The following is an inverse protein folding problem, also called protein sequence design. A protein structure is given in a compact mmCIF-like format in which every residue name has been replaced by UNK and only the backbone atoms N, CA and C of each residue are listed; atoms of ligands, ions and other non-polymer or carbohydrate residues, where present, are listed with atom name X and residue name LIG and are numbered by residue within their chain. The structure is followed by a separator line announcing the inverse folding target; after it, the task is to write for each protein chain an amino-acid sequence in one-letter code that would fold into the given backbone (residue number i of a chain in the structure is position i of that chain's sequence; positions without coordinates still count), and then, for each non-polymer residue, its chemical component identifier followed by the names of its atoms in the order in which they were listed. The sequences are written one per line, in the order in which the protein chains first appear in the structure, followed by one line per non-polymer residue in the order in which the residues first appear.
data_IF_083934912333
#
_entry.id   IF_083934912333
#
_cell.length_a   1.000
_cell.length_b   1.000
_cell.length_c   1.000
_cell.angle_alpha   90.00
_cell.angle_beta   90.00
_cell.angle_gamma   90.00
#
_symmetry.space_group_name_H-M   'P 1'
#
loop_
_entity.id
_entity.type
_entity.pdbx_description
1 polymer ?
#
# COMPACT_ATOMS: atom_id res chain seq x y z
N UNK A 1 -8.07 -10.00 -12.69
CA UNK A 1 -8.66 -11.43 -12.95
C UNK A 1 -9.63 -11.16 -13.81
N UNK A 2 -9.61 -10.99 -15.47
CA UNK A 2 -10.84 -11.22 -16.00
C UNK A 2 -11.92 -12.32 -15.77
N UNK A 3 -13.14 -11.99 -16.19
CA UNK A 3 -14.13 -13.18 -15.74
C UNK A 3 -14.26 -14.22 -16.68
N UNK A 4 -13.32 -14.66 -17.24
CA UNK A 4 -13.44 -15.54 -18.42
C UNK A 4 -11.89 -16.20 -17.86
N UNK A 5 -10.96 -16.10 -17.36
CA UNK A 5 -9.81 -16.62 -16.98
C UNK A 5 -10.45 -16.80 -15.32
N UNK A 6 -11.22 -16.24 -14.56
CA UNK A 6 -11.55 -16.56 -13.15
C UNK A 6 -12.67 -17.63 -13.77
N UNK A 7 -13.45 -17.80 -14.59
CA UNK A 7 -14.24 -19.12 -14.16
C UNK A 7 -13.56 -20.66 -14.90
N UNK A 8 -12.58 -20.37 -14.94
CA UNK A 8 -11.23 -21.38 -15.83
C UNK A 8 -10.74 -22.20 -14.30
N UNK A 9 -11.34 -21.14 -13.24
CA UNK A 9 -10.56 -21.84 -11.83
C UNK A 9 -11.32 -22.15 -11.17
N UNK A 10 -12.47 -22.20 -11.43
CA UNK A 10 -13.51 -23.05 -10.56
C UNK A 10 -13.59 -24.61 -10.73
N UNK A 11 -13.34 -25.43 -11.34
CA UNK A 11 -12.57 -26.52 -11.02
C UNK A 11 -11.51 -26.85 -10.67
N UNK A 12 -10.24 -25.73 -10.55
CA UNK A 12 -9.36 -26.43 -9.57
C UNK A 12 -9.40 -25.79 -8.16
N UNK A 13 -10.61 -24.76 -7.68
CA UNK A 13 -11.11 -24.45 -6.57
C UNK A 13 -11.88 -25.55 -5.93
N UNK A 14 -12.44 -26.21 -6.62
CA UNK A 14 -13.40 -27.11 -6.28
C UNK A 14 -12.47 -28.65 -5.91
N UNK A 15 -11.51 -28.38 -6.30
CA UNK A 15 -10.54 -30.05 -6.80
C UNK A 15 -11.19 -31.06 -7.62
N UNK A 16 -12.25 -30.28 -8.70
CA UNK A 16 -12.83 -31.34 -9.57
C UNK A 16 -11.11 -31.72 -10.54
N UNK A 17 -11.05 -32.17 -11.66
CA UNK A 17 -10.46 -32.21 -12.65
C UNK A 17 -10.58 -31.44 -13.90
N UNK A 18 -9.49 -30.79 -14.08
CA UNK A 18 -8.92 -29.73 -14.90
C UNK A 18 -8.76 -29.95 -16.58
N UNK A 19 -8.56 -29.45 -17.42
CA UNK A 19 -7.91 -30.24 -18.32
C UNK A 19 -6.98 -28.97 -18.66
N UNK A 20 -5.35 -28.89 -18.69
CA UNK A 20 -4.46 -27.78 -18.81
C UNK A 20 -4.29 -27.76 -20.35
N UNK A 21 -5.05 -27.12 -21.10
CA UNK A 21 -4.51 -27.06 -23.04
C UNK A 21 -3.73 -26.23 -23.24
N UNK A 22 -2.50 -25.20 -22.78
CA UNK A 22 -1.53 -24.89 -22.84
C UNK A 22 -0.30 -26.19 -22.90
N UNK A 23 -0.51 -26.96 -21.89
CA UNK A 23 -0.13 -28.52 -21.75
C UNK A 23 -0.44 -29.82 -22.63
N UNK A 24 -0.87 -29.47 -23.55
CA UNK A 24 -1.56 -30.73 -24.42
C UNK A 24 -2.62 -31.61 -24.27
N UNK A 25 -3.48 -30.74 -23.22
CA UNK A 25 -4.85 -31.13 -22.77
C UNK A 25 -4.71 -32.07 -21.21
N UNK A 26 -3.18 -32.22 -20.91
CA UNK A 26 -3.26 -32.90 -19.53
C UNK A 26 -4.07 -32.40 -18.61
N UNK A 27 -4.84 -33.78 -17.98
CA UNK A 27 -5.71 -33.88 -17.10
C UNK A 27 -5.33 -33.45 -15.52
N UNK A 28 -5.08 -33.04 -15.04
CA UNK A 28 -4.34 -32.70 -13.58
C UNK A 28 -5.98 -32.24 -12.18
N UNK A 29 -5.54 -32.68 -11.27
CA UNK A 29 -6.34 -32.67 -9.90
C UNK A 29 -5.87 -32.20 -8.87
N UNK A 30 -6.69 -31.19 -8.34
CA UNK A 30 -5.94 -30.85 -6.82
C UNK A 30 -6.20 -31.89 -5.92
N UNK A 31 -4.56 -32.40 -5.33
CA UNK A 31 -4.68 -32.88 -3.92
C UNK A 31 -5.64 -32.70 -3.09
N UNK A 32 -5.76 -32.86 -2.10
CA UNK A 32 -6.31 -32.86 -0.78
C UNK A 32 -5.30 -31.35 0.06
N UNK A 33 -3.96 -31.16 -0.35
CA UNK A 33 -3.53 -30.47 0.76
C UNK A 33 -3.54 -28.98 0.03
N UNK A 34 -3.66 -29.35 -1.57
CA UNK A 34 -3.75 -27.65 -2.11
C UNK A 34 -4.42 -26.76 -1.85
N UNK A 35 -3.89 -25.83 -1.48
CA UNK A 35 -4.65 -24.50 -1.00
C UNK A 35 -4.53 -23.26 -2.67
N UNK A 36 -5.70 -23.11 -2.38
CA UNK A 36 -5.52 -21.44 -3.25
C UNK A 36 -5.60 -20.12 -2.42
N UNK A 37 -5.16 -19.16 -2.82
CA UNK A 37 -4.75 -17.96 -2.22
C UNK A 37 -5.28 -16.77 -3.18
N UNK A 38 -5.70 -15.67 -2.86
CA UNK A 38 -5.94 -15.10 -4.18
C UNK A 38 -5.70 -13.27 -3.00
N UNK A 39 -5.05 -12.64 -3.81
CA UNK A 39 -5.30 -11.36 -3.41
C UNK A 39 -6.03 -10.19 -4.13
N UNK A 40 -7.08 -9.28 -4.01
CA UNK A 40 -7.79 -8.72 -4.52
C UNK A 40 -7.25 -6.68 -4.05
N UNK A 41 -7.53 -5.93 -4.72
CA UNK A 41 -7.48 -4.42 -4.66
C UNK A 41 -9.13 -4.11 -4.22
N UNK A 42 -9.69 -4.74 -4.28
CA UNK A 42 -11.03 -4.72 -4.27
C UNK A 42 -12.21 -5.93 -3.56
N UNK A 43 -12.72 -5.85 -2.77
CA UNK A 43 -13.84 -7.00 -2.46
C UNK A 43 -14.16 -7.69 -4.02
N UNK A 44 -13.68 -7.07 -4.71
CA UNK A 44 -14.26 -8.31 -6.26
C UNK A 44 -15.39 -7.43 -6.42
N UNK A 45 -16.39 -6.13 -6.15
CA UNK A 45 -17.44 -5.84 -6.88
C UNK A 45 -16.94 -4.48 -7.59
N UNK A 46 -15.40 -4.75 -8.20
CA UNK A 46 -15.25 -3.72 -9.94
C UNK A 46 -14.74 -2.47 -9.02
N UNK A 47 -13.76 -2.01 -9.76
CA UNK A 47 -13.40 -0.93 -9.35
C UNK A 47 -13.98 0.49 -8.82
N UNK A 48 -13.63 0.96 -7.90
CA UNK A 48 -13.77 2.79 -7.54
C UNK A 48 -12.51 3.25 -8.45
N UNK A 49 -12.62 4.28 -9.07
CA UNK A 49 -11.70 5.67 -9.99
C UNK A 49 -10.75 4.67 -9.56
N UNK A 50 -10.00 4.69 -8.81
CA UNK A 50 -8.43 4.24 -8.66
C UNK A 50 -8.20 2.66 -8.74
N UNK A 51 -8.95 1.68 -9.19
CA UNK A 51 -8.79 0.34 -9.71
C UNK A 51 -9.42 -0.01 -11.14
N UNK A 52 -9.36 0.94 -12.35
CA UNK A 52 -10.21 0.92 -13.47
C UNK A 52 -10.08 -0.44 -13.42
N UNK A 53 -8.96 -1.17 -13.93
CA UNK A 53 -8.44 -2.47 -14.49
C UNK A 53 -9.12 -3.99 -13.48
N UNK A 54 -10.06 -3.34 -12.47
CA UNK A 54 -10.59 -4.06 -11.28
C UNK A 54 -11.81 -4.66 -11.97
N UNK A 55 -12.31 -6.04 -12.62
CA UNK A 55 -13.60 -6.24 -13.22
C UNK A 55 -14.28 -6.80 -11.89
N UNK A 56 -15.37 -6.80 -12.03
CA UNK A 56 -16.25 -6.89 -11.10
C UNK A 56 -16.54 -8.94 -11.61
N UNK A 57 -16.12 -9.67 -10.22
CA UNK A 57 -16.02 -11.08 -10.36
C UNK A 57 -17.83 -11.32 -10.21
N UNK A 58 -18.29 -12.94 -10.97
CA UNK A 58 -19.02 -13.16 -10.60
C UNK A 58 -19.62 -14.02 -9.39
N UNK A 59 -20.92 -13.66 -8.80
CA UNK A 59 -21.07 -13.81 -7.49
C UNK A 59 -21.01 -15.79 -6.70
N UNK A 60 -20.84 -16.08 -7.58
CA UNK A 60 -20.85 -18.13 -7.76
C UNK A 60 -18.96 -18.31 -7.39
N UNK A 61 -18.43 -17.24 -8.29
CA UNK A 61 -16.37 -17.15 -7.74
C UNK A 61 -16.06 -16.91 -6.85
N UNK A 62 -17.02 -15.38 -6.43
CA UNK A 62 -16.64 -15.21 -4.87
C UNK A 62 -16.98 -15.91 -3.63
N UNK A 63 -17.89 -16.87 -3.98
CA UNK A 63 -18.45 -17.35 -2.96
C UNK A 63 -17.94 -18.98 -2.49
N UNK A 64 -16.88 -19.05 -3.44
CA UNK A 64 -15.95 -19.96 -3.66
C UNK A 64 -14.97 -19.83 -2.42
N UNK A 65 -14.65 -18.68 -2.13
CA UNK A 65 -13.28 -18.13 -1.34
C UNK A 65 -13.61 -17.61 0.42
N UNK A 66 -12.70 -17.78 1.54
CA UNK A 66 -13.02 -17.20 2.58
C UNK A 66 -12.65 -15.77 2.62
N UNK A 67 -13.17 -14.42 2.26
CA UNK A 67 -12.45 -13.57 2.25
C UNK A 67 -12.18 -13.13 3.49
N UNK A 68 -10.52 -13.22 3.92
CA UNK A 68 -10.43 -12.02 4.32
C UNK A 68 -10.02 -10.14 4.13
N UNK A 69 -10.72 -9.19 4.91
CA UNK A 69 -10.33 -7.72 4.95
C UNK A 69 -9.33 -7.70 5.40
N UNK A 70 -8.24 -6.85 4.73
CA UNK A 70 -7.10 -6.05 5.50
C UNK A 70 -7.20 -5.03 5.88
N UNK A 71 -7.68 -4.62 6.83
CA UNK A 71 -7.15 -4.07 7.71
C UNK A 71 -6.42 -2.85 7.43
N UNK A 72 -6.48 -1.34 7.24
CA UNK A 72 -5.37 -0.69 7.36
C UNK A 72 -4.30 -0.50 8.56
N UNK A 73 -2.85 -0.56 8.22
CA UNK A 73 -2.07 -0.96 9.25
C UNK A 73 -2.42 0.89 9.72
N UNK A 74 -2.18 0.80 11.17
CA UNK A 74 -1.82 1.84 12.33
C UNK A 74 -0.96 2.08 13.01
N UNK A 75 -1.28 3.23 13.57
CA UNK A 75 0.36 3.86 14.07
C UNK A 75 1.27 2.62 14.66
N UNK A 76 1.16 1.90 14.88
CA UNK A 76 2.08 0.89 16.13
C UNK A 76 2.47 0.13 14.93
N UNK A 77 1.61 -0.44 13.90
CA UNK A 77 2.24 -1.59 12.67
C UNK A 77 3.10 -0.32 11.84
N UNK A 78 2.82 0.43 11.24
CA UNK A 78 3.66 1.14 10.77
C UNK A 78 4.72 1.94 10.92
N UNK A 79 4.79 1.96 12.61
CA UNK A 79 5.96 2.72 13.29
C UNK A 79 7.07 1.28 13.56
N UNK A 80 6.62 -0.15 13.59
CA UNK A 80 7.30 -1.17 13.27
C UNK A 80 7.79 -1.25 12.48
N UNK A 81 7.26 -1.30 11.21
CA UNK A 81 7.74 -1.34 9.72
C UNK A 81 8.91 -0.93 9.41
N UNK A 82 8.73 0.81 9.75
CA UNK A 82 9.78 2.38 9.78
C UNK A 82 10.79 2.01 10.92
N UNK A 83 10.92 0.91 11.82
CA UNK A 83 11.46 0.77 12.99
C UNK A 83 13.12 0.01 12.89
N UNK A 84 12.29 -1.22 12.02
CA UNK A 84 12.39 -2.20 11.60
C UNK A 84 13.68 -1.81 10.00
N UNK A 85 13.02 -1.28 9.49
CA UNK A 85 13.80 -1.26 8.25
C UNK A 85 14.67 0.25 7.87
N UNK A 86 14.37 0.82 8.88
CA UNK A 86 15.40 2.01 9.14
C UNK A 86 16.16 1.99 10.58
N UNK A 87 16.61 1.01 10.76
CA UNK A 87 17.13 1.25 12.40
C UNK A 87 18.38 1.96 12.73
N UNK A 88 18.65 3.03 11.77
CA UNK A 88 19.45 4.13 11.69
C UNK A 88 19.33 5.23 12.08
N UNK A 89 17.27 5.28 12.34
CA UNK A 89 16.98 6.54 12.29
C UNK A 89 16.37 6.58 14.06
N UNK A 90 16.81 7.95 14.49
CA UNK A 90 15.98 8.18 15.56
C UNK A 90 14.06 7.53 15.67
N UNK A 91 14.07 6.82 16.62
CA UNK A 91 12.29 6.65 17.28
C UNK A 91 11.42 8.45 17.18
N UNK A 92 12.27 9.26 16.98
CA UNK A 92 11.19 10.63 17.17
C UNK A 92 11.33 10.81 15.75
N UNK A 93 11.90 10.59 15.00
CA UNK A 93 12.03 10.86 13.36
C UNK A 93 11.15 9.96 12.59
N UNK A 94 11.23 8.89 12.98
CA UNK A 94 10.31 7.66 12.21
C UNK A 94 8.74 7.93 13.13
N UNK A 95 8.52 8.62 13.79
CA UNK A 95 7.20 9.33 14.52
C UNK A 95 6.71 9.99 13.94
N UNK A 96 7.48 11.41 13.25
CA UNK A 96 6.82 12.73 12.51
C UNK A 96 6.75 12.09 10.83
N UNK A 97 7.35 10.68 10.27
CA UNK A 97 7.05 10.04 9.12
C UNK A 97 5.66 9.59 9.74
N UNK A 98 5.34 8.70 10.48
CA UNK A 98 3.85 8.27 10.56
C UNK A 98 3.28 9.08 10.78
N UNK A 99 3.54 9.98 11.51
CA UNK A 99 2.31 11.10 12.19
C UNK A 99 1.62 12.00 10.80
N UNK A 100 2.53 12.16 9.89
CA UNK A 100 2.16 12.62 8.60
C UNK A 100 1.48 11.92 7.80
N UNK A 101 1.81 10.54 7.75
CA UNK A 101 1.16 9.42 6.69
C UNK A 101 -0.22 9.23 7.66
N UNK A 102 -0.71 9.09 8.96
CA UNK A 102 -1.96 9.12 9.66
C UNK A 102 -2.56 10.04 8.95
N UNK A 103 -2.29 11.51 9.12
CA UNK A 103 -3.07 13.05 9.06
C UNK A 103 -3.45 12.64 7.21
N UNK A 104 -2.89 12.45 6.43
CA UNK A 104 -2.60 12.00 5.17
C UNK A 104 -3.92 10.89 4.82
N UNK A 105 -3.75 10.26 5.85
CA UNK A 105 -5.00 8.90 5.44
C UNK A 105 -6.05 9.51 6.12
N UNK A 106 -6.31 10.42 7.27
CA UNK A 106 -7.65 10.60 7.86
C UNK A 106 -7.99 11.83 7.04
N UNK A 107 -7.22 12.48 6.84
CA UNK A 107 -7.65 13.63 5.50
C UNK A 107 -8.94 13.47 4.44
N UNK A 108 -9.01 11.89 4.19
CA UNK A 108 -10.58 11.59 4.12
C UNK A 108 -10.38 11.38 2.24
N UNK A 109 -10.00 11.30 1.34
CA UNK A 109 -9.96 10.83 0.05
C UNK A 109 -9.50 9.61 -0.50
N UNK A 110 -10.13 8.99 -1.47
CA UNK A 110 -9.28 7.57 -1.65
C UNK A 110 -8.21 7.77 -2.63
N UNK A 111 -8.18 8.98 -2.92
CA UNK A 111 -7.19 9.45 -3.90
C UNK A 111 -5.89 9.49 -3.24
N UNK A 112 -5.90 10.12 -2.23
CA UNK A 112 -4.75 10.54 -1.17
C UNK A 112 -4.13 9.40 -0.49
N UNK A 113 -4.80 8.37 -0.28
CA UNK A 113 -4.24 7.27 0.72
C UNK A 113 -2.58 7.13 0.33
N UNK A 114 -1.91 7.46 1.66
CA UNK A 114 -0.53 7.06 1.65
C UNK A 114 -0.69 5.72 2.20
N UNK A 115 -0.03 4.53 1.37
CA UNK A 115 0.09 3.04 1.92
C UNK A 115 1.55 2.84 2.34
N UNK A 116 2.13 1.45 2.78
CA UNK A 116 3.35 1.48 3.35
C UNK A 116 4.27 1.77 2.53
N UNK A 117 3.89 1.28 0.72
CA UNK A 117 5.26 1.16 0.13
C UNK A 117 5.44 3.09 -0.29
N UNK A 118 4.31 3.92 -0.45
CA UNK A 118 4.84 5.63 -0.09
C UNK A 118 5.33 5.70 0.82
N UNK A 119 4.93 5.70 2.08
CA UNK A 119 5.93 5.90 3.24
C UNK A 119 7.32 5.78 3.20
N UNK A 120 7.28 4.31 2.90
CA UNK A 120 8.95 3.63 2.88
C UNK A 120 9.65 3.89 1.77
N UNK A 121 9.13 5.12 0.70
CA UNK A 121 9.56 5.63 -0.53
C UNK A 121 10.07 7.02 -0.04
N UNK A 122 9.19 8.00 0.72
CA UNK A 122 9.43 8.78 1.70
C UNK A 122 10.53 9.12 1.96
N UNK A 123 10.83 8.11 3.14
CA UNK A 123 11.63 7.54 4.51
C UNK A 123 12.97 7.35 3.62
N UNK A 124 12.91 6.91 2.39
CA UNK A 124 14.23 6.10 1.53
C UNK A 124 14.53 7.46 0.95
N UNK A 125 13.78 8.45 0.68
CA UNK A 125 14.56 10.01 -0.38
C UNK A 125 14.49 10.43 0.42
N UNK A 126 14.14 10.86 1.39
CA UNK A 126 14.62 11.53 2.49
C UNK A 126 16.08 11.53 2.84
N UNK A 127 16.47 10.08 3.21
CA UNK A 127 17.56 9.12 3.44
C UNK A 127 18.82 9.36 2.58
N UNK A 128 18.31 9.48 0.66
CA UNK A 128 18.63 9.49 0.15
C UNK A 128 19.26 11.23 -0.65
N UNK A 129 18.27 11.92 -0.27
CA UNK A 129 18.34 13.21 0.28
C UNK A 129 18.46 14.15 1.06
N UNK A 130 19.73 14.07 2.09
CA UNK A 130 19.39 14.11 3.39
C UNK A 130 19.43 15.72 3.38
N UNK A 131 19.91 16.89 2.74
CA UNK A 131 19.95 17.80 2.72
C UNK A 131 18.43 18.73 2.38
N UNK A 132 17.69 18.25 1.66
CA UNK A 132 16.12 18.39 1.20
C UNK A 132 15.56 18.28 2.42
N UNK A 133 14.64 19.18 2.74
CA UNK A 133 13.61 19.57 4.02
C UNK A 133 12.46 18.25 3.39
N UNK A 134 11.76 18.07 4.81
CA UNK A 134 11.01 16.82 4.75
C UNK A 134 9.64 17.01 3.96
N UNK A 135 9.62 18.21 3.70
CA UNK A 135 8.40 18.94 2.61
C UNK A 135 8.62 18.60 1.23
N UNK A 136 10.26 18.87 0.78
CA UNK A 136 10.75 18.87 -0.42
C UNK A 136 10.41 17.44 -0.87
N UNK A 137 11.02 16.51 0.10
CA UNK A 137 11.19 15.10 -0.13
C UNK A 137 9.71 13.99 -0.30
N UNK A 138 8.91 14.85 0.73
CA UNK A 138 7.49 14.33 0.57
C UNK A 138 6.76 14.57 -0.59
N UNK A 139 6.89 15.89 -1.08
CA UNK A 139 6.62 16.00 -2.90
C UNK A 139 7.07 15.10 -3.65
N UNK A 140 8.49 15.03 -3.66
CA UNK A 140 9.16 14.08 -5.07
C UNK A 140 8.76 12.77 -4.49
N UNK A 141 8.19 12.43 -3.49
CA UNK A 141 8.21 10.75 -3.08
C UNK A 141 6.86 10.33 -3.57
N UNK A 142 5.41 11.82 -3.11
CA UNK A 142 4.44 11.58 -2.61
C UNK A 142 3.49 12.62 -3.32
N UNK A 143 3.51 13.59 -3.24
CA UNK A 143 2.68 14.62 -3.45
C UNK A 143 2.60 14.82 -5.09
N UNK A 144 3.90 14.75 -5.72
CA UNK A 144 4.13 14.86 -7.04
C UNK A 144 2.91 13.99 -7.88
N UNK A 145 2.86 12.87 -7.65
CA UNK A 145 2.33 12.04 -8.21
C UNK A 145 0.38 11.88 -7.81
N UNK A 146 0.32 12.87 -7.81
CA UNK A 146 -1.46 12.81 -7.12
C UNK A 146 -1.77 13.64 -7.86
N UNK A 147 -3.88 13.27 -7.99
CA UNK A 147 -4.27 14.44 -9.13
C UNK A 147 -4.07 16.11 -8.08
N UNK A 148 -3.80 16.92 -9.18
CA UNK A 148 -3.87 18.03 -8.48
C UNK A 148 -5.17 18.79 -7.04
N UNK A 149 -6.19 18.17 -7.67
CA UNK A 149 -7.30 18.85 -6.46
C UNK A 149 -6.88 17.83 -5.45
N UNK A 150 -6.05 17.01 -4.84
CA UNK A 150 -5.79 16.36 -3.67
C UNK A 150 -4.22 16.64 -2.99
N UNK A 151 -3.53 17.26 -4.07
CA UNK A 151 -2.26 18.17 -3.70
C UNK A 151 -1.91 18.64 -2.35
N UNK A 152 -3.27 20.25 -2.63
CA UNK A 152 -3.06 21.00 -1.37
C UNK A 152 -3.58 20.27 0.12
N UNK A 153 -4.65 19.15 0.18
CA UNK A 153 -4.78 18.68 0.84
C UNK A 153 -3.59 18.03 1.63
N UNK A 154 -3.19 17.15 0.99
CA UNK A 154 -1.68 16.49 1.77
C UNK A 154 -0.75 17.18 2.05
N UNK A 155 -0.58 18.52 1.43
CA UNK A 155 -0.03 19.86 1.72
C UNK A 155 -0.09 20.04 2.98
N UNK A 156 -0.87 20.29 3.38
CA UNK A 156 -2.20 20.95 4.51
C UNK A 156 -1.80 20.09 6.01
N UNK A 157 -1.86 18.78 5.07
CA UNK A 157 -1.31 17.13 6.02
C UNK A 157 -0.63 17.38 7.01
N UNK A 158 1.05 17.43 5.83
CA UNK A 158 2.07 17.42 6.36
C UNK A 158 2.17 19.14 7.16
N UNK A 159 1.81 20.23 6.44
CA UNK A 159 1.71 21.22 7.35
C UNK A 159 0.90 21.64 8.99
N UNK A 160 0.50 20.69 8.91
CA UNK A 160 -0.43 20.49 10.56
C UNK A 160 -0.09 19.83 11.79
N UNK A 161 1.14 18.36 10.86
CA UNK A 161 1.57 17.29 11.63
C UNK A 161 2.95 17.56 12.16
N UNK A 162 3.32 18.59 11.06
CA UNK A 162 5.09 19.03 10.94
C UNK A 162 5.31 20.25 11.60
N UNK A 163 4.09 21.59 11.36
CA UNK A 163 4.48 22.51 11.59
C UNK A 163 6.35 23.12 11.10
N UNK A 164 7.07 23.88 11.77
CA UNK A 164 8.01 24.10 11.06
C UNK A 164 8.88 22.84 11.05
N UNK A 165 9.21 22.13 11.78
CA UNK A 165 9.92 21.16 11.33
C UNK A 165 9.78 20.60 9.60
N UNK A 166 9.08 20.47 8.83
CA UNK A 166 8.62 20.33 7.75
C UNK A 166 9.83 20.80 6.66
N UNK A 167 10.11 22.40 7.35
CA UNK A 167 10.93 22.94 6.05
C UNK A 167 12.60 22.67 6.37
N UNK A 168 12.97 21.47 7.71
CA UNK A 168 14.16 20.81 8.24
C UNK A 168 14.22 19.90 7.50
N UNK A 169 15.62 19.19 7.32
CA UNK A 169 16.01 18.28 6.49
C UNK A 169 16.13 17.05 7.41
N UNK A 170 16.27 15.76 7.22
CA UNK A 170 16.80 14.54 7.56
C UNK A 170 18.28 14.69 8.45
N UNK A 171 19.08 15.33 8.18
CA UNK A 171 20.35 15.81 8.49
C UNK A 171 20.22 16.47 9.67
N UNK A 172 19.26 17.74 9.51
CA UNK A 172 19.35 18.30 11.22
C UNK A 172 18.56 17.29 12.33
N UNK A 173 17.68 16.74 12.24
CA UNK A 173 17.33 15.52 13.16
C UNK A 173 18.73 14.53 13.75
N UNK A 174 19.11 13.89 12.54
CA UNK A 174 20.47 13.00 13.39
C UNK A 174 21.59 13.83 13.33
N UNK A 175 21.68 14.95 13.42
CA UNK A 175 22.65 15.47 13.68
C UNK A 175 22.83 15.55 15.10
N UNK A 176 21.69 16.23 15.96
CA UNK A 176 21.13 16.69 17.18
C UNK A 176 21.84 15.51 18.59
N UNK A 177 22.06 14.21 17.99
CA UNK A 177 22.32 13.42 18.73
C UNK A 177 23.86 13.18 18.93
N UNK A 178 24.53 13.98 18.47
CA UNK A 178 26.18 13.96 18.73
C UNK A 178 26.59 15.12 19.48
N UNK A 179 25.48 15.44 20.59
CA UNK A 179 25.86 16.48 22.23
C UNK A 179 25.13 15.79 23.26
#
# INVERSE_FOLDING_TARGET
IDPDTAAKLHMPIERKPWSLSANGGEVITANGYTRFIGTANTNMSGGARRFVSSQRQDAAFIKRFLIVEMVKPDKVALTNVLTKRYSSLPFQVIEKFVRVAIAVNDSGTEDSVMDIRQLVAWVGTSMTLKTFSLLDTFKIAFASALPLHVVDLVLQAIDLSLGEDKDKSLEYFTAKKSS
#
